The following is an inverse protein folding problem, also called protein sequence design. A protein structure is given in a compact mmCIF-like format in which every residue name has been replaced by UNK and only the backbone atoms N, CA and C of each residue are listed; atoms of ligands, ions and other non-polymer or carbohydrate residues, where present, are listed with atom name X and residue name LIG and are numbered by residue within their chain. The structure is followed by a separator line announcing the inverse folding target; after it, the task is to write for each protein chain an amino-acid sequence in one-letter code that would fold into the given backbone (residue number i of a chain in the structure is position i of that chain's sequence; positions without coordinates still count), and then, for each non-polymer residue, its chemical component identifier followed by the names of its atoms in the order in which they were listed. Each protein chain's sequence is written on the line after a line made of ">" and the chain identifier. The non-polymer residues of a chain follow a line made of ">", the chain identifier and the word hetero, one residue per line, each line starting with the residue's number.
data_IF_325627495516
#
_entry.id   IF_325627495516
#
_cell.length_a   1.000
_cell.length_b   1.000
_cell.length_c   1.000
_cell.angle_alpha   90.00
_cell.angle_beta   90.00
_cell.angle_gamma   90.00
#
_symmetry.space_group_name_H-M   'P 1'
#
loop_
_entity.id
_entity.type
_entity.pdbx_description
1 polymer ?
#
# COMPACT_ATOMS: atom_id res chain seq x y z
N UNK A 1 -13.37 -2.47 -38.69
CA UNK A 1 -12.69 -0.82 -38.15
C UNK A 1 -13.34 -1.06 -36.49
N UNK A 2 -12.43 -1.61 -35.92
CA UNK A 2 -12.38 -2.05 -34.17
C UNK A 2 -12.45 -1.16 -33.45
N UNK A 3 -13.98 -0.73 -33.03
CA UNK A 3 -14.47 0.29 -31.80
C UNK A 3 -13.24 0.06 -30.98
N UNK A 4 -12.44 1.51 -30.77
CA UNK A 4 -11.44 1.68 -29.81
C UNK A 4 -12.11 1.15 -28.44
N UNK A 5 -12.37 0.38 -27.80
CA UNK A 5 -12.88 0.15 -26.69
C UNK A 5 -11.93 1.19 -25.20
N UNK A 6 -12.49 2.36 -24.83
CA UNK A 6 -11.76 2.93 -23.88
C UNK A 6 -11.28 2.26 -23.10
N UNK A 7 -9.78 2.04 -22.29
CA UNK A 7 -9.35 1.39 -21.77
C UNK A 7 -10.07 1.49 -20.09
N UNK A 8 -11.30 0.04 -19.82
CA UNK A 8 -12.01 -0.05 -18.36
C UNK A 8 -10.77 0.78 -17.59
N UNK A 9 -10.51 1.18 -16.64
CA UNK A 9 -10.19 1.47 -15.32
C UNK A 9 -10.44 0.52 -14.89
N UNK A 10 -9.46 -0.49 -14.49
CA UNK A 10 -8.91 -2.36 -14.35
C UNK A 10 -9.29 -1.52 -12.44
N UNK A 11 -10.07 -3.00 -12.05
CA UNK A 11 -10.15 -2.78 -10.36
C UNK A 11 -8.57 -2.58 -10.22
N UNK A 12 -7.84 -3.26 -10.80
CA UNK A 12 -6.10 -3.55 -10.10
C UNK A 12 -5.48 -2.65 -10.06
N UNK A 13 -5.88 -1.14 -11.29
CA UNK A 13 -5.29 0.05 -11.04
C UNK A 13 -5.63 0.40 -9.96
N UNK A 14 -6.87 0.60 -9.71
CA UNK A 14 -7.72 1.17 -7.67
C UNK A 14 -6.63 0.59 -6.70
N UNK A 15 -7.09 -0.65 -6.69
CA UNK A 15 -6.82 -1.78 -5.84
C UNK A 15 -4.98 -1.51 -5.47
N UNK A 16 -3.88 -1.13 -6.53
CA UNK A 16 -2.27 -1.36 -6.17
C UNK A 16 -2.36 0.36 -6.22
N UNK A 17 -2.93 1.58 -6.55
CA UNK A 17 -3.17 2.86 -5.91
C UNK A 17 -3.31 2.87 -4.60
N UNK A 18 -4.45 2.15 -3.80
CA UNK A 18 -5.21 2.17 -2.15
C UNK A 18 -3.50 1.48 -1.60
N UNK A 19 -2.76 0.41 -1.93
CA UNK A 19 -2.10 0.06 -1.54
C UNK A 19 -0.96 0.31 -1.27
N UNK A 20 -0.05 1.48 -2.56
CA UNK A 20 0.85 2.09 -2.13
C UNK A 20 0.31 3.36 -1.43
N UNK A 21 -0.78 3.92 -1.41
CA UNK A 21 -0.97 4.66 -0.02
C UNK A 21 -1.31 4.19 1.33
N UNK A 22 -1.48 3.44 1.26
CA UNK A 22 -1.18 2.75 2.70
C UNK A 22 -0.35 2.27 3.09
N UNK A 23 1.01 1.67 2.28
CA UNK A 23 2.28 1.59 2.47
C UNK A 23 2.96 3.01 2.79
N UNK A 24 2.83 4.01 2.40
CA UNK A 24 3.18 5.19 2.63
C UNK A 24 2.85 5.73 3.87
N UNK A 25 1.41 5.44 4.31
CA UNK A 25 0.72 5.80 5.48
C UNK A 25 1.66 4.81 6.84
N UNK A 26 1.56 3.42 6.23
CA UNK A 26 2.40 2.77 7.48
C UNK A 26 3.14 3.05 7.85
N UNK A 27 4.36 3.11 6.53
CA UNK A 27 5.95 3.69 6.62
C UNK A 27 5.77 5.27 7.68
N UNK A 28 4.94 6.13 6.70
CA UNK A 28 5.18 7.08 7.99
C UNK A 28 5.15 6.77 9.62
N UNK A 29 3.72 6.61 9.79
CA UNK A 29 3.83 6.63 11.19
C UNK A 29 4.71 5.51 11.75
N UNK A 30 5.51 4.26 11.29
CA UNK A 30 6.41 3.64 11.92
C UNK A 30 7.29 4.40 11.96
N UNK A 31 7.87 5.29 11.01
CA UNK A 31 9.14 5.81 10.89
C UNK A 31 8.65 7.03 12.09
N UNK A 32 8.14 7.80 12.21
CA UNK A 32 7.00 8.90 13.22
C UNK A 32 7.38 8.59 14.54
N UNK A 33 6.95 7.42 14.88
CA UNK A 33 6.81 7.01 15.89
C UNK A 33 8.41 6.55 17.00
N UNK A 34 9.26 6.51 15.92
CA UNK A 34 10.99 6.81 16.47
C UNK A 34 11.68 8.18 16.31
N UNK A 35 11.00 8.97 15.04
CA UNK A 35 11.78 9.59 14.67
C UNK A 35 10.74 11.07 15.39
N UNK A 36 10.07 11.47 15.55
CA UNK A 36 9.08 11.83 15.57
C UNK A 36 8.13 12.56 14.10
N UNK A 37 7.00 13.21 14.28
CA UNK A 37 6.59 13.35 13.19
C UNK A 37 6.92 14.58 12.20
N UNK A 38 6.57 14.97 10.95
CA UNK A 38 7.31 16.49 10.11
C UNK A 38 6.65 17.59 11.15
N UNK A 39 5.10 17.72 12.06
CA UNK A 39 4.36 18.50 12.66
C UNK A 39 5.17 18.37 14.18
N UNK A 40 5.71 17.32 14.79
CA UNK A 40 6.15 17.40 15.92
C UNK A 40 6.88 18.73 16.35
N UNK A 41 8.36 18.53 15.74
CA UNK A 41 9.15 19.91 16.14
C UNK A 41 8.06 21.24 15.92
N UNK A 42 6.98 21.52 15.56
CA UNK A 42 6.54 22.85 15.63
C UNK A 42 5.24 23.05 16.60
N UNK A 43 4.73 22.05 17.03
CA UNK A 43 3.48 22.01 18.10
C UNK A 43 4.67 21.36 19.24
N UNK A 44 4.62 22.63 20.42
CA UNK A 44 5.58 22.18 21.54
C UNK A 44 6.62 22.39 22.18
N UNK A 45 7.50 22.02 21.15
CA UNK A 45 8.71 22.05 21.36
C UNK A 45 10.13 22.63 20.61
N UNK A 46 10.53 23.73 21.10
CA UNK A 46 11.19 24.64 20.05
C UNK A 46 12.64 24.46 19.63
N UNK A 47 13.44 23.22 20.41
CA UNK A 47 14.69 22.89 20.50
C UNK A 47 14.57 21.97 18.99
N UNK A 48 15.61 22.28 18.42
CA UNK A 48 16.07 21.95 17.03
C UNK A 48 16.50 20.25 17.38
N UNK A 49 15.72 19.33 16.69
CA UNK A 49 15.57 17.66 16.84
C UNK A 49 15.51 17.81 15.35
N UNK A 50 17.21 16.63 15.16
CA UNK A 50 17.26 16.10 13.78
C UNK A 50 16.74 15.48 13.84
N UNK A 51 15.87 14.78 14.63
CA UNK A 51 15.19 13.30 14.16
C UNK A 51 13.66 13.01 13.60
N UNK A 52 13.38 14.51 13.40
CA UNK A 52 12.15 14.12 12.33
C UNK A 52 12.59 14.08 10.81
N UNK A 53 13.89 14.53 10.16
CA UNK A 53 14.88 14.29 9.15
C UNK A 53 14.52 13.02 8.03
N UNK A 54 14.23 11.97 9.20
CA UNK A 54 14.31 10.78 9.11
C UNK A 54 12.56 10.23 8.08
N UNK A 55 11.90 10.68 8.73
CA UNK A 55 10.44 10.84 8.77
C UNK A 55 10.13 11.77 7.34
N UNK A 56 10.77 13.10 7.31
CA UNK A 56 10.73 13.84 6.10
C UNK A 56 11.16 12.98 4.74
N UNK A 57 12.13 12.47 5.10
CA UNK A 57 13.34 11.87 4.52
C UNK A 57 12.64 10.48 3.66
N UNK A 58 11.98 9.63 4.45
CA UNK A 58 11.22 8.43 3.86
C UNK A 58 9.99 9.01 3.38
N UNK A 59 9.07 9.71 3.67
CA UNK A 59 7.41 10.17 3.08
C UNK A 59 8.48 10.75 1.75
N UNK A 60 9.42 11.83 1.51
CA UNK A 60 9.30 12.51 0.02
C UNK A 60 10.07 11.05 -0.49
N UNK A 61 10.80 10.63 -0.10
CA UNK A 61 10.86 9.28 -1.28
C UNK A 61 10.10 8.68 -2.18
N UNK A 62 9.16 8.23 -1.14
CA UNK A 62 8.23 7.79 -1.63
C UNK A 62 6.83 8.45 -2.31
N UNK A 63 7.27 9.40 -2.06
CA UNK A 63 6.25 10.84 -2.64
C UNK A 63 6.52 10.69 -4.11
N UNK A 64 7.91 10.99 -4.24
CA UNK A 64 8.83 10.67 -5.60
C UNK A 64 7.99 9.65 -6.63
N UNK A 65 8.17 8.21 -6.22
CA UNK A 65 7.48 7.25 -6.22
C UNK A 65 6.26 7.01 -6.83
N UNK A 66 5.39 7.09 -5.34
CA UNK A 66 4.39 7.27 -6.27
C UNK A 66 3.32 7.68 -6.75
N UNK A 67 3.81 9.43 -6.76
CA UNK A 67 3.74 10.50 -7.37
C UNK A 67 2.33 11.44 -6.91
N UNK A 68 1.93 12.44 -7.11
CA UNK A 68 1.31 13.98 -6.32
C UNK A 68 0.09 13.21 -5.53
N UNK A 69 -0.82 12.38 -6.26
CA UNK A 69 -1.81 12.26 -5.84
C UNK A 69 -2.48 11.22 -4.22
N UNK A 70 -1.20 10.07 -4.86
CA UNK A 70 -1.00 9.28 -3.70
C UNK A 70 0.10 9.70 -2.69
N UNK A 71 -0.01 10.66 -2.80
CA UNK A 71 1.31 11.47 -1.92
C UNK A 71 0.66 12.16 -1.20
N UNK A 72 -0.11 13.26 -2.07
CA UNK A 72 -1.01 14.18 -0.99
C UNK A 72 -1.90 12.83 -0.01
N UNK A 73 -3.10 12.45 -0.78
CA UNK A 73 -3.49 11.58 -0.04
C UNK A 73 -2.74 10.99 1.36
N UNK A 74 -1.52 10.20 1.11
CA UNK A 74 -1.17 9.67 2.48
C UNK A 74 -0.30 10.73 2.93
N UNK A 75 0.18 11.47 2.93
CA UNK A 75 0.13 12.96 3.14
C UNK A 75 -0.49 13.42 4.59
N UNK A 76 -1.82 13.27 3.86
CA UNK A 76 -3.16 13.81 5.04
C UNK A 76 -3.19 13.20 5.54
N UNK A 77 -3.85 11.85 5.37
CA UNK A 77 -4.13 10.37 6.65
C UNK A 77 -2.74 10.30 7.37
N UNK A 78 -1.33 9.97 6.67
CA UNK A 78 -0.81 9.80 8.12
C UNK A 78 -0.51 10.66 8.56
N UNK A 79 -0.15 11.58 8.80
CA UNK A 79 -0.20 12.64 9.75
C UNK A 79 -1.47 13.05 10.86
N UNK A 80 -2.74 12.63 10.22
CA UNK A 80 -4.02 12.84 10.67
C UNK A 80 -4.01 11.31 12.03
N UNK A 81 -4.13 10.45 11.24
CA UNK A 81 -3.78 8.88 11.97
C UNK A 81 -2.40 9.15 12.79
N UNK A 82 -1.09 9.15 12.70
CA UNK A 82 -0.52 9.61 13.39
C UNK A 82 -0.71 10.92 14.33
N UNK A 83 -1.10 11.74 14.48
CA UNK A 83 -1.46 12.89 15.74
C UNK A 83 -2.87 11.88 16.51
N UNK A 84 -3.72 11.57 15.63
CA UNK A 84 -4.66 10.39 17.00
C UNK A 84 -4.50 9.43 17.58
N UNK A 85 -2.90 8.80 17.38
CA UNK A 85 -2.97 7.45 17.70
C UNK A 85 -1.63 7.60 18.57
N UNK A 86 -1.30 9.37 19.02
CA UNK A 86 -0.21 9.95 19.69
C UNK A 86 -0.65 11.14 20.88
N UNK A 87 -1.69 10.62 21.47
CA UNK A 87 -2.87 11.40 22.19
C UNK A 87 -1.65 12.36 23.27
N UNK A 88 -0.64 11.85 23.56
CA UNK A 88 0.68 12.12 24.92
C UNK A 88 1.20 12.73 24.04
N UNK A 89 1.74 13.14 22.81
CA UNK A 89 2.17 14.46 22.15
C UNK A 89 1.20 15.73 21.95
N UNK A 90 0.05 15.28 21.02
CA UNK A 90 -0.95 15.59 20.44
C UNK A 90 -2.47 15.92 21.53
N UNK A 91 -2.58 17.32 22.45
CA UNK A 91 -3.56 17.29 22.77
C UNK A 91 -4.75 17.72 22.19
N UNK A 92 -4.58 18.15 20.81
CA UNK A 92 -5.27 18.25 19.86
C UNK A 92 -5.32 18.07 18.48
N UNK A 93 -5.96 17.34 17.16
CA UNK A 93 -5.57 17.57 16.19
C UNK A 93 -5.33 18.94 15.32
N UNK A 94 -4.78 18.76 14.55
CA UNK A 94 -4.14 19.82 13.96
C UNK A 94 -4.37 19.65 12.17
N UNK A 95 -5.15 19.75 12.05
CA UNK A 95 -6.02 19.99 10.25
C UNK A 95 -4.89 20.62 9.57
N UNK A 96 -4.51 21.67 10.06
CA UNK A 96 -3.41 22.59 8.83
C UNK A 96 -1.83 21.88 8.74
N UNK A 97 -1.60 21.07 10.22
CA UNK A 97 -0.72 20.33 9.62
C UNK A 97 -0.97 19.12 8.80
N UNK A 98 -1.61 18.77 8.78
CA UNK A 98 -2.50 17.42 7.80
C UNK A 98 -1.93 17.72 6.20
N UNK A 99 -2.59 19.43 5.86
CA UNK A 99 -2.79 19.90 4.46
C UNK A 99 -1.07 20.35 4.36
N UNK A 100 -0.30 20.78 4.82
CA UNK A 100 0.89 21.26 4.85
C UNK A 100 1.78 19.92 4.48
N UNK A 101 1.34 18.70 5.03
CA UNK A 101 2.13 17.17 4.88
C UNK A 101 1.42 16.92 3.35
N UNK A 102 0.38 17.20 3.09
CA UNK A 102 -0.34 16.61 2.26
C UNK A 102 0.23 17.33 0.78
N UNK A 103 0.10 18.95 1.03
CA UNK A 103 0.90 19.35 0.37
C UNK A 103 2.52 19.46 -0.09
N UNK A 104 3.17 19.49 0.35
CA UNK A 104 4.80 18.72 0.49
C UNK A 104 4.40 17.16 -0.49
N UNK A 105 4.19 15.83 0.09
CA UNK A 105 3.78 15.32 -0.50
C UNK A 105 3.14 15.00 -2.41
N UNK A 106 2.17 16.04 -2.11
CA UNK A 106 1.89 16.35 -3.29
C UNK A 106 2.98 17.05 -4.75
N UNK A 107 3.82 18.16 -3.76
CA UNK A 107 4.77 18.75 -4.53
C UNK A 107 6.01 18.25 -5.13
N UNK A 108 6.19 17.34 -3.78
CA UNK A 108 7.57 16.29 -4.35
C UNK A 108 7.25 15.74 -5.30
N UNK A 109 6.00 14.93 -5.78
CA UNK A 109 5.55 14.01 -6.16
C UNK A 109 5.29 14.46 -7.75
N UNK A 110 5.11 15.72 -8.31
CA UNK A 110 4.99 16.57 -9.19
C UNK A 110 6.18 15.70 -10.09
N UNK A 111 7.40 16.03 -9.68
CA UNK A 111 8.52 14.86 -10.45
C UNK A 111 8.26 13.72 -10.33
N UNK A 112 7.48 13.03 -10.27
CA UNK A 112 7.29 11.66 -10.64
C UNK A 112 8.45 10.94 -11.42
N UNK A 113 8.67 9.79 -10.45
CA UNK A 113 9.98 8.87 -11.08
C UNK A 113 9.79 7.71 -12.32
N UNK A 114 10.56 7.95 -12.91
CA UNK A 114 10.40 7.27 -14.11
C UNK A 114 11.76 6.18 -14.50
N UNK A 115 11.56 5.00 -14.99
CA UNK A 115 12.49 4.07 -14.91
C UNK A 115 13.92 4.88 -16.82
N UNK A 116 15.20 4.57 -15.53
CA UNK A 116 16.09 5.46 -16.67
C UNK A 116 16.45 6.86 -16.25
N UNK A 117 15.30 7.51 -15.79
CA UNK A 117 15.16 9.16 -15.77
C UNK A 117 16.82 9.66 -15.49
N UNK A 118 17.14 8.72 -14.61
CA UNK A 118 18.30 9.57 -13.45
C UNK A 118 19.69 8.66 -13.73
N UNK A 119 19.81 8.43 -14.85
CA UNK A 119 21.29 8.14 -15.45
C UNK A 119 21.86 9.26 -15.97
N UNK A 120 20.76 10.26 -16.07
CA UNK A 120 21.38 11.56 -17.06
C UNK A 120 21.52 12.85 -15.58
N UNK A 121 22.42 13.20 -15.54
CA UNK A 121 23.28 14.43 -14.83
C UNK A 121 21.84 15.11 -14.44
N UNK A 122 21.75 16.27 -15.73
CA UNK A 122 20.73 17.22 -15.85
C UNK A 122 19.34 16.74 -14.97
N UNK A 123 19.06 15.22 -15.15
CA UNK A 123 17.53 15.27 -14.37
C UNK A 123 17.63 14.75 -12.57
N UNK A 124 18.63 14.36 -12.37
CA UNK A 124 19.51 14.54 -11.16
C UNK A 124 19.37 16.00 -10.71
N UNK A 125 19.55 16.96 -11.13
CA UNK A 125 19.75 18.23 -10.78
C UNK A 125 17.94 18.60 -10.85
N UNK A 126 17.29 18.48 -11.86
CA UNK A 126 16.01 18.71 -11.98
C UNK A 126 15.24 18.38 -10.39
N UNK A 127 15.52 17.66 -9.80
CA UNK A 127 15.38 16.58 -9.02
C UNK A 127 15.84 17.48 -7.67
N UNK A 128 17.14 17.89 -7.71
CA UNK A 128 17.73 18.87 -7.03
C UNK A 128 16.92 19.81 -6.47
N UNK A 129 16.29 20.83 -7.59
CA UNK A 129 15.76 22.13 -7.78
C UNK A 129 14.50 21.85 -7.43
N UNK A 130 13.73 21.15 -7.76
CA UNK A 130 12.19 20.79 -7.84
C UNK A 130 12.35 20.74 -5.94
N UNK A 131 13.01 20.03 -5.15
CA UNK A 131 12.94 19.69 -3.68
C UNK A 131 13.49 21.01 -3.19
N UNK A 132 14.35 21.80 -3.85
CA UNK A 132 14.53 23.51 -3.28
C UNK A 132 13.75 24.07 -2.89
N UNK A 133 12.77 24.52 -4.29
CA UNK A 133 11.73 25.05 -4.96
C UNK A 133 10.14 24.12 -3.72
N UNK A 134 10.41 23.31 -3.55
CA UNK A 134 9.33 23.10 -2.81
C UNK A 134 9.45 22.83 -1.27
N UNK A 135 11.11 22.96 -0.79
CA UNK A 135 10.97 22.94 0.42
C UNK A 135 11.02 24.59 1.11
N UNK A 136 10.70 25.57 0.40
CA UNK A 136 10.76 27.37 0.24
C UNK A 136 9.64 27.35 0.18
N UNK A 137 8.46 26.60 -0.44
CA UNK A 137 7.17 27.18 -0.54
C UNK A 137 6.60 26.43 1.04
N UNK A 138 6.73 24.89 1.24
CA UNK A 138 6.83 24.52 2.40
C UNK A 138 7.25 25.69 3.78
N UNK A 139 8.41 25.52 3.55
CA UNK A 139 8.79 27.19 4.82
C UNK A 139 7.85 27.87 5.02
N UNK A 140 6.85 28.81 3.92
CA UNK A 140 6.46 29.81 3.84
C UNK A 140 4.76 29.59 4.07
N UNK A 141 4.61 28.13 3.85
CA UNK A 141 2.81 27.70 4.23
C UNK A 141 3.50 27.70 5.82
N UNK A 142 4.25 27.09 6.74
CA UNK A 142 4.60 26.60 8.18
C UNK A 142 4.49 27.76 8.54
N UNK A 143 5.22 28.95 7.89
CA UNK A 143 5.06 30.40 8.83
C UNK A 143 4.05 30.82 8.82
N UNK A 144 3.20 30.98 7.56
CA UNK A 144 2.13 31.40 7.60
C UNK A 144 1.14 30.94 8.57
N UNK A 145 0.87 29.58 8.43
CA UNK A 145 -0.06 28.61 9.27
C UNK A 145 0.20 29.46 10.55
N UNK A 146 1.73 28.95 11.17
CA UNK A 146 2.10 29.38 12.95
C UNK A 146 1.45 31.03 13.06
N UNK A 147 1.53 32.03 11.70
CA UNK A 147 1.49 32.89 12.01
C UNK A 147 -0.15 33.42 12.40
N UNK A 148 -1.21 33.00 11.37
CA UNK A 148 -2.52 32.99 11.09
C UNK A 148 -3.43 32.67 12.30
N UNK A 149 -2.65 31.02 12.71
CA UNK A 149 -3.45 30.63 13.45
C UNK A 149 -2.85 30.17 14.91
N UNK A 150 -1.63 30.52 15.10
CA UNK A 150 -1.04 29.90 16.83
C UNK A 150 -0.85 31.68 17.39
N UNK A 151 0.35 32.44 16.49
CA UNK A 151 0.45 33.61 17.17
C UNK A 151 -0.15 35.17 17.04
N UNK A 152 -0.61 35.40 18.07
CA UNK A 152 -1.46 36.60 18.40
C UNK A 152 -0.54 37.75 19.12
N UNK A 153 0.92 37.43 19.05
CA UNK A 153 2.10 37.97 19.65
C UNK A 153 3.62 38.27 18.87
N UNK A 154 3.76 37.15 18.18
CA UNK A 154 5.09 37.20 17.70
C UNK A 154 5.26 37.66 16.41
N UNK A 155 6.51 38.30 16.42
CA UNK A 155 7.00 39.17 15.13
C UNK A 155 6.62 37.81 13.77
N UNK A 156 6.56 38.44 12.37
CA UNK A 156 6.64 37.18 11.27
C UNK A 156 7.97 37.01 11.36
N UNK A 157 8.63 37.43 11.28
CA UNK A 157 10.70 37.26 11.27
C UNK A 157 11.01 36.29 12.39
N UNK A 158 10.02 36.32 13.61
CA UNK A 158 10.53 35.58 14.66
C UNK A 158 10.24 34.26 14.08
N UNK A 159 9.04 33.71 13.55
CA UNK A 159 8.21 32.42 13.11
C UNK A 159 9.50 32.06 11.89
N UNK A 160 9.91 32.65 11.03
CA UNK A 160 10.71 32.75 9.94
C UNK A 160 11.67 31.73 10.03
N UNK A 161 12.47 33.13 10.82
CA UNK A 161 13.82 32.21 11.10
C UNK A 161 13.10 30.88 12.35
N UNK A 162 12.54 30.90 13.42
CA UNK A 162 12.45 29.53 14.03
C UNK A 162 11.41 28.27 13.40
N UNK A 163 10.87 28.71 12.77
CA UNK A 163 10.09 27.49 12.07
C UNK A 163 10.38 27.36 10.65
N UNK A 164 10.42 28.21 9.99
CA UNK A 164 10.51 28.42 8.38
C UNK A 164 11.38 27.78 8.17
N UNK A 165 13.08 28.49 8.54
CA UNK A 165 14.67 28.10 8.07
C UNK A 165 14.90 27.27 8.63
N UNK A 166 14.17 26.42 10.01
CA UNK A 166 14.65 25.31 10.55
C UNK A 166 14.19 24.03 9.60
N UNK A 167 12.84 24.37 9.42
CA UNK A 167 12.50 23.48 8.09
C UNK A 167 13.17 23.11 7.20
N UNK A 168 13.46 24.64 6.37
CA UNK A 168 13.86 24.20 4.95
C UNK A 168 16.01 23.55 5.22
N UNK A 169 16.42 23.79 6.54
CA UNK A 169 17.77 23.07 6.41
C UNK A 169 17.39 21.80 6.98
N UNK A 170 16.58 21.55 7.84
CA UNK A 170 16.29 19.78 7.72
C UNK A 170 16.15 19.15 6.18
N UNK A 171 15.20 20.17 5.70
CA UNK A 171 14.69 19.30 4.21
C UNK A 171 16.51 19.42 3.25
N UNK A 172 17.09 20.18 3.58
CA UNK A 172 18.40 20.37 2.70
C UNK A 172 19.13 19.06 3.17
N UNK A 173 19.32 18.88 4.56
CA UNK A 173 20.32 17.74 4.98
C UNK A 173 19.62 16.56 4.99
N UNK A 174 18.44 16.66 4.70
CA UNK A 174 17.44 15.06 4.98
C UNK A 174 17.39 14.95 3.80
N UNK A 175 16.28 15.90 2.41
CA UNK A 175 15.48 15.49 1.71
C UNK A 175 16.54 16.08 0.12
N UNK A 176 16.88 17.68 0.00
CA UNK A 176 17.40 17.94 -1.09
C UNK A 176 18.66 17.01 -1.72
N UNK A 177 19.53 16.97 -0.49
CA UNK A 177 21.03 16.23 -1.00
C UNK A 177 20.55 14.51 -1.10
N UNK A 178 19.75 14.10 -0.23
CA UNK A 178 19.56 12.37 0.04
C UNK A 178 18.97 11.70 -1.10
N UNK A 179 17.43 11.81 -0.95
CA UNK A 179 16.29 11.68 -2.03
C UNK A 179 17.10 11.77 -3.45
N UNK A 180 17.91 12.28 -4.21
CA UNK A 180 18.04 12.55 -5.55
C UNK A 180 19.54 11.44 -5.10
N UNK A 181 20.26 10.79 -4.11
CA UNK A 181 20.73 9.81 -4.67
C UNK A 181 20.49 8.24 -4.28
N UNK A 182 19.39 8.75 -3.10
CA UNK A 182 18.76 7.40 -3.34
C UNK A 182 17.73 7.14 -4.41
N UNK A 183 17.58 7.68 -5.64
CA UNK A 183 17.00 7.57 -6.39
C UNK A 183 17.94 7.29 -7.58
N UNK A 184 18.78 7.83 -7.57
CA UNK A 184 20.12 7.36 -8.39
C UNK A 184 20.55 5.97 -8.24
N UNK A 185 20.62 5.53 -7.27
CA UNK A 185 21.04 4.46 -6.43
C UNK A 185 19.53 3.24 -6.56
N UNK A 186 18.35 3.65 -6.53
CA UNK A 186 17.19 2.24 -7.06
C UNK A 186 17.19 2.50 -8.72
N UNK A 187 17.53 3.40 -9.39
CA UNK A 187 17.54 3.64 -11.05
C UNK A 187 18.28 2.57 -10.97
N UNK A 188 19.64 2.70 -10.88
CA UNK A 188 21.00 1.58 -11.40
C UNK A 188 20.55 0.14 -10.95
N UNK A 189 20.09 0.01 -9.54
CA UNK A 189 19.64 -1.48 -9.13
C UNK A 189 18.25 -2.21 -9.90
N UNK A 190 17.57 -1.32 -10.05
CA UNK A 190 15.85 -1.35 -10.39
C UNK A 190 15.70 -1.24 -11.90
N UNK A 191 16.15 -0.45 -12.46
CA UNK A 191 16.18 -0.07 -13.76
C UNK A 191 17.31 -0.23 -14.34
N UNK A 192 18.25 -0.54 -14.71
CA UNK A 192 19.64 -1.07 -15.83
C UNK A 192 18.27 -2.03 -16.81
N UNK A 193 18.21 -3.22 -16.71
CA UNK A 193 17.97 -4.60 -17.23
C UNK A 193 16.27 -4.82 -16.73
N UNK A 194 15.66 -4.95 -18.01
CA UNK A 194 14.43 -5.73 -17.66
C UNK A 194 14.07 -7.25 -17.08
N UNK A 195 14.20 -7.20 -16.03
CA UNK A 195 13.81 -8.66 -15.19
C UNK A 195 12.47 -8.71 -14.74
N UNK A 196 11.74 -10.14 -15.15
CA UNK A 196 11.33 -10.46 -14.97
C UNK A 196 11.26 -11.65 -14.14
N UNK A 197 10.63 -11.25 -12.87
CA UNK A 197 11.08 -12.28 -11.50
C UNK A 197 9.95 -13.14 -11.17
N UNK A 198 9.84 -14.41 -11.83
CA UNK A 198 9.27 -15.27 -11.66
C UNK A 198 9.44 -16.69 -11.05
N UNK A 199 9.21 -16.53 -9.42
CA UNK A 199 9.43 -17.09 -8.15
C UNK A 199 8.45 -18.45 -8.11
N UNK A 200 8.85 -19.38 -7.86
CA UNK A 200 7.59 -20.73 -7.95
C UNK A 200 6.97 -20.17 -7.05
N UNK A 201 8.07 -20.49 -5.62
CA UNK A 201 6.91 -19.96 -4.33
C UNK A 201 6.45 -19.28 -4.14
N UNK A 202 6.30 -18.26 -4.69
CA UNK A 202 5.76 -17.02 -4.61
C UNK A 202 4.42 -17.27 -5.31
N UNK A 203 4.42 -17.56 -7.07
CA UNK A 203 3.61 -17.82 -7.59
C UNK A 203 2.47 -18.94 -7.58
N UNK A 204 3.23 -19.94 -7.47
CA UNK A 204 2.82 -21.19 -7.25
C UNK A 204 2.39 -21.95 -8.39
N UNK A 205 2.51 -21.35 -9.54
CA UNK A 205 2.00 -21.64 -10.89
C UNK A 205 2.79 -21.78 -12.00
N UNK A 206 2.36 -22.33 -12.97
CA UNK A 206 3.26 -22.44 -13.92
C UNK A 206 3.54 -21.49 -14.91
N UNK A 207 3.98 -20.97 -15.67
CA UNK A 207 4.06 -19.45 -16.32
C UNK A 207 3.17 -19.72 -17.27
N UNK A 208 2.27 -21.21 -17.87
CA UNK A 208 1.39 -21.13 -18.57
C UNK A 208 0.29 -20.41 -17.73
N UNK A 209 -0.41 -20.50 -16.78
CA UNK A 209 -0.93 -20.56 -15.64
C UNK A 209 -1.00 -18.65 -15.30
N UNK A 210 -0.47 -17.65 -15.99
CA UNK A 210 0.11 -16.32 -15.68
C UNK A 210 -1.16 -15.40 -15.53
N UNK A 211 -2.49 -16.35 -16.48
CA UNK A 211 -3.38 -15.54 -15.63
C UNK A 211 -3.67 -15.44 -14.41
N UNK A 212 -3.59 -16.69 -13.45
CA UNK A 212 -3.57 -16.11 -12.17
C UNK A 212 -2.69 -15.43 -11.19
N UNK A 213 -1.84 -14.64 -11.97
CA UNK A 213 -0.57 -14.05 -11.68
C UNK A 213 -0.90 -12.56 -11.69
N UNK A 214 0.05 -11.41 -10.72
CA UNK A 214 -0.44 -10.35 -10.93
C UNK A 214 1.39 -10.02 -10.90
N UNK A 215 1.91 -8.59 -11.36
CA UNK A 215 3.25 -8.15 -11.10
C UNK A 215 2.89 -6.46 -10.54
N UNK A 216 4.06 -6.45 -9.48
CA UNK A 216 4.24 -5.40 -8.82
C UNK A 216 5.48 -4.46 -10.06
N UNK A 217 5.54 -3.88 -10.45
CA UNK A 217 6.82 -3.39 -11.43
C UNK A 217 7.56 -2.47 -10.11
N UNK A 218 9.11 -2.28 -10.24
CA UNK A 218 10.24 -1.80 -9.29
C UNK A 218 11.24 -1.51 -10.45
N UNK A 219 11.12 0.10 -11.38
CA UNK A 219 11.46 0.40 -12.34
C UNK A 219 11.41 -0.42 -13.42
N UNK A 220 12.02 -0.82 -14.01
CA UNK A 220 11.87 -2.06 -15.26
C UNK A 220 11.88 -3.60 -14.65
N UNK A 221 11.74 -3.75 -13.69
CA UNK A 221 11.98 -5.13 -12.93
C UNK A 221 10.44 -5.49 -12.50
N UNK A 222 10.02 -6.65 -13.28
CA UNK A 222 8.57 -6.97 -12.47
C UNK A 222 8.65 -8.38 -11.97
N UNK A 223 8.12 -8.60 -10.83
CA UNK A 223 7.83 -9.29 -9.53
C UNK A 223 6.67 -9.75 -9.62
N UNK A 224 6.29 -10.65 -10.20
CA UNK A 224 5.07 -11.85 -10.76
C UNK A 224 4.86 -12.65 -9.68
N UNK A 225 3.46 -12.42 -8.88
CA UNK A 225 3.23 -12.80 -7.64
C UNK A 225 1.44 -13.41 -7.26
N UNK A 226 1.22 -14.92 -6.86
CA UNK A 226 -0.08 -14.90 -6.96
C UNK A 226 -1.00 -14.01 -6.35
N UNK A 227 -1.69 -13.59 -7.35
CA UNK A 227 -3.05 -12.95 -6.91
C UNK A 227 -3.92 -13.11 -5.83
N UNK A 228 -4.10 -14.16 -5.48
CA UNK A 228 -4.69 -14.93 -4.10
C UNK A 228 -4.10 -15.05 -3.07
N UNK A 229 -2.57 -15.82 -2.92
CA UNK A 229 -1.66 -15.28 -2.05
C UNK A 229 -1.51 -14.09 -1.60
N UNK A 230 -0.91 -12.87 -2.22
CA UNK A 230 -0.65 -11.78 -2.05
C UNK A 230 -1.96 -11.41 -1.65
N UNK A 231 -3.32 -11.18 -2.26
CA UNK A 231 -4.34 -11.02 -1.39
C UNK A 231 -4.01 -11.06 -0.14
N UNK A 232 -4.41 -12.41 0.22
CA UNK A 232 -4.23 -12.88 1.67
C UNK A 232 -3.18 -11.92 2.87
N UNK A 233 -1.75 -11.97 2.28
CA UNK A 233 -0.60 -11.82 3.06
C UNK A 233 -0.88 -10.28 3.53
N UNK A 234 -1.68 -9.51 1.94
CA UNK A 234 -1.73 -7.79 2.42
C UNK A 234 -3.05 -7.88 2.71
N UNK A 235 -3.88 -8.59 2.98
CA UNK A 235 -4.96 -8.76 4.25
C UNK A 235 -4.40 -8.53 5.26
N UNK A 236 -3.76 -9.73 5.79
CA UNK A 236 -3.47 -10.13 7.42
C UNK A 236 -2.38 -8.56 7.29
N UNK A 237 -1.20 -8.05 7.13
CA UNK A 237 -0.66 -7.12 6.82
C UNK A 237 -1.09 -6.14 7.46
N UNK A 238 -2.15 -5.51 6.33
CA UNK A 238 -2.94 -4.34 6.53
C UNK A 238 -3.84 -4.51 7.75
N UNK A 239 -4.53 -5.46 7.84
CA UNK A 239 -5.42 -5.63 9.39
C UNK A 239 -4.60 -5.83 10.83
N UNK A 240 -3.45 -6.69 10.44
CA UNK A 240 -2.56 -6.18 12.02
C UNK A 240 -2.00 -4.49 11.95
N UNK A 241 -1.93 -3.42 11.00
CA UNK A 241 -1.54 -2.40 10.88
C UNK A 241 -2.48 -1.29 11.55
N UNK A 242 -4.00 -2.07 10.78
CA UNK A 242 -5.19 -0.92 10.94
C UNK A 242 -6.14 -1.17 12.87
N UNK A 243 -5.65 -2.63 12.80
CA UNK A 243 -6.06 -2.88 14.27
C UNK A 243 -5.10 -2.45 15.41
N UNK A 244 -3.85 -2.24 15.42
CA UNK A 244 -3.05 -1.73 15.75
C UNK A 244 -3.33 0.17 16.39
N UNK A 245 -3.39 0.54 15.25
CA UNK A 245 -3.59 1.66 14.93
C UNK A 245 -5.30 1.92 15.80
N UNK A 246 -6.64 1.45 15.41
CA UNK A 246 -7.62 1.55 16.15
C UNK A 246 -7.40 1.21 17.73
N UNK A 247 -6.85 0.61 18.11
CA UNK A 247 -6.21 0.31 19.71
C UNK A 247 -5.71 1.46 20.04
N UNK A 248 -4.33 2.21 19.14
CA UNK A 248 -3.72 3.41 19.75
C UNK A 248 -4.45 4.54 19.77
N UNK A 249 -5.47 5.02 19.01
CA UNK A 249 -6.16 6.06 18.78
C UNK A 249 -7.65 5.76 19.91
N UNK A 250 -7.84 5.14 19.81
CA UNK A 250 -8.85 4.50 21.35
C UNK A 250 -8.17 4.35 22.69
N UNK A 251 -7.45 3.46 22.51
CA UNK A 251 -6.80 3.57 24.04
C UNK A 251 -7.30 2.19 24.26
N UNK A 252 -8.27 1.54 23.58
CA UNK A 252 -9.08 0.31 23.94
C UNK A 252 -8.94 -0.79 23.60
N UNK A 253 -8.76 -2.12 23.82
CA UNK A 253 -8.60 -3.52 22.98
C UNK A 253 -9.56 -3.56 22.15
N UNK A 254 -9.13 -4.58 21.45
CA UNK A 254 -10.51 -5.21 20.20
C UNK A 254 -11.17 -5.87 20.46
N UNK A 255 -12.28 -5.44 20.35
CA UNK A 255 -13.96 -6.64 20.67
C UNK A 255 -13.17 -8.13 20.45
N UNK A 256 -13.64 -9.09 20.94
CA UNK A 256 -13.70 -10.50 20.59
C UNK A 256 -14.55 -10.88 19.80
N UNK A 257 -16.20 -10.49 19.82
CA UNK A 257 -17.03 -10.18 19.54
C UNK A 257 -16.74 -9.89 18.15
N UNK A 258 -16.80 -8.90 18.20
CA UNK A 258 -16.57 -8.07 16.34
C UNK A 258 -15.47 -9.22 15.80
N UNK A 259 -14.64 -9.37 16.33
CA UNK A 259 -13.11 -10.14 15.58
C UNK A 259 -14.08 -11.46 15.53
N UNK A 260 -15.07 -12.03 16.50
CA UNK A 260 -15.63 -13.33 15.57
C UNK A 260 -16.36 -13.32 15.05
N UNK A 261 -17.41 -12.48 14.66
CA UNK A 261 -18.03 -12.15 13.25
C UNK A 261 -17.31 -11.70 11.91
N UNK A 262 -16.53 -11.26 12.53
CA UNK A 262 -15.56 -10.87 10.68
C UNK A 262 -14.98 -12.65 10.58
N UNK A 263 -14.52 -13.71 11.65
CA UNK A 263 -13.90 -14.53 11.22
C UNK A 263 -15.14 -15.55 10.82
N UNK A 264 -16.50 -15.21 10.87
CA UNK A 264 -17.65 -15.92 10.40
C UNK A 264 -17.78 -14.98 8.73
N UNK A 265 -18.04 -14.33 8.53
CA UNK A 265 -19.06 -13.58 7.68
C UNK A 265 -17.38 -13.13 6.49
N UNK A 266 -16.09 -13.07 7.00
CA UNK A 266 -15.23 -13.09 5.67
C UNK A 266 -14.52 -13.64 5.25
N UNK A 267 -14.56 -14.80 5.27
CA UNK A 267 -14.43 -16.13 4.22
C UNK A 267 -15.71 -16.71 3.12
N UNK A 268 -16.76 -16.10 3.50
CA UNK A 268 -17.63 -16.23 2.44
C UNK A 268 -17.30 -16.08 0.68
N UNK A 269 -17.36 -15.21 0.60
CA UNK A 269 -16.89 -14.22 -0.38
C UNK A 269 -15.69 -15.44 -1.18
N UNK A 270 -14.69 -15.36 -0.44
CA UNK A 270 -13.59 -16.64 -1.03
C UNK A 270 -13.85 -17.72 -1.26
N UNK A 271 -14.75 -18.63 -0.30
CA UNK A 271 -15.21 -19.89 -0.41
C UNK A 271 -16.27 -19.97 -2.10
N UNK A 272 -17.15 -18.99 -2.17
CA UNK A 272 -18.18 -18.94 -3.26
C UNK A 272 -16.85 -18.15 -4.40
N UNK A 273 -15.91 -17.97 -4.60
CA UNK A 273 -15.54 -17.29 -5.46
C UNK A 273 -14.22 -18.29 -6.03
N UNK A 274 -13.77 -19.46 -4.80
CA UNK A 274 -12.82 -20.77 -5.09
C UNK A 274 -13.84 -21.51 -6.09
N UNK A 275 -14.99 -22.23 -4.99
CA UNK A 275 -15.84 -23.20 -5.13
C UNK A 275 -16.20 -23.02 -6.44
N UNK A 276 -16.78 -21.94 -6.87
CA UNK A 276 -17.40 -22.01 -8.49
C UNK A 276 -16.14 -21.54 -9.19
N UNK A 277 -15.05 -21.34 -9.07
CA UNK A 277 -14.14 -21.60 -9.88
C UNK A 277 -13.97 -23.17 -10.35
N UNK A 278 -13.58 -23.67 -8.92
CA UNK A 278 -13.38 -25.13 -8.57
C UNK A 278 -14.22 -26.29 -9.48
N UNK A 279 -15.51 -25.65 -9.34
CA UNK A 279 -16.44 -26.75 -10.03
C UNK A 279 -16.81 -26.28 -11.59
N UNK A 280 -15.97 -25.53 -12.28
CA UNK A 280 -15.79 -24.83 -13.46
C UNK A 280 -17.10 -24.23 -13.70
N UNK A 281 -17.63 -23.37 -13.12
CA UNK A 281 -19.03 -22.36 -13.09
C UNK A 281 -18.68 -21.28 -14.27
N UNK A 282 -17.15 -20.68 -13.93
CA UNK A 282 -16.84 -19.26 -14.02
C UNK A 282 -15.18 -19.56 -14.37
N UNK A 283 -14.74 -18.71 -15.02
CA UNK A 283 -13.08 -18.13 -15.26
C UNK A 283 -13.33 -17.55 -13.92
N UNK A 284 -11.96 -16.59 -13.24
CA UNK A 284 -11.78 -16.22 -12.04
C UNK A 284 -10.95 -15.35 -12.98
N UNK A 285 -11.30 -13.74 -12.40
CA UNK A 285 -10.02 -12.88 -12.70
C UNK A 285 -9.49 -11.93 -11.78
N UNK A 286 -8.24 -11.52 -12.15
CA UNK A 286 -7.02 -11.68 -11.34
C UNK A 286 -7.60 -10.73 -9.93
N UNK A 287 -8.54 -9.94 -10.32
CA UNK A 287 -9.19 -8.78 -9.32
C UNK A 287 -9.79 -9.40 -7.87
N UNK A 288 -10.79 -10.14 -9.08
CA UNK A 288 -11.16 -11.18 -7.56
C UNK A 288 -10.19 -11.94 -6.76
N UNK A 289 -9.65 -12.33 -6.98
CA UNK A 289 -8.87 -13.18 -6.77
C UNK A 289 -7.95 -12.79 -5.79
N UNK A 290 -7.68 -11.51 -5.90
CA UNK A 290 -6.70 -10.61 -5.07
C UNK A 290 -7.63 -10.13 -3.74
N UNK A 291 -9.04 -9.32 -4.20
CA UNK A 291 -10.27 -9.09 -3.78
C UNK A 291 -10.48 -10.27 -2.34
N UNK A 292 -11.07 -11.36 -3.04
CA UNK A 292 -11.32 -12.52 -2.24
C UNK A 292 -10.09 -13.26 -1.15
N UNK A 293 -8.45 -12.94 -1.73
CA UNK A 293 -7.89 -13.08 -1.30
C UNK A 293 -7.30 -12.52 0.05
N UNK A 294 -7.37 -10.87 0.02
CA UNK A 294 -7.83 -10.13 0.56
C UNK A 294 -8.49 -10.39 2.13
N UNK A 295 -10.09 -10.44 1.59
CA UNK A 295 -11.27 -10.63 2.39
C UNK A 295 -10.54 -11.78 3.78
N UNK A 296 -10.02 -12.43 3.24
CA UNK A 296 -9.31 -14.16 3.73
C UNK A 296 -8.36 -13.81 4.76
N UNK A 297 -7.14 -12.93 4.46
CA UNK A 297 -6.31 -12.16 4.99
C UNK A 297 -6.66 -11.66 5.88
N UNK A 298 -7.43 -10.63 5.79
CA UNK A 298 -8.03 -9.65 7.00
C UNK A 298 -8.94 -11.01 7.88
N UNK A 299 -9.77 -11.93 7.40
CA UNK A 299 -10.07 -12.57 8.55
C UNK A 299 -9.06 -13.89 9.44
N UNK A 300 -8.20 -14.19 8.37
CA UNK A 300 -7.07 -15.09 9.02
C UNK A 300 -6.50 -14.36 10.16
N UNK A 301 -6.39 -12.86 10.64
CA UNK A 301 -5.81 -12.02 11.30
C UNK A 301 -6.54 -12.03 12.53
N UNK A 302 -7.93 -11.91 12.15
CA UNK A 302 -8.72 -11.93 13.47
C UNK A 302 -8.75 -13.24 14.13
N UNK A 303 -8.57 -14.00 13.68
CA UNK A 303 -8.38 -15.46 14.29
C UNK A 303 -7.81 -15.01 15.86
N UNK A 304 -6.45 -14.27 15.49
CA UNK A 304 -5.68 -14.25 16.62
C UNK A 304 -6.68 -13.59 18.20
N UNK A 305 -7.32 -12.68 17.74
CA UNK A 305 -8.28 -11.43 18.36
C UNK A 305 -9.49 -12.43 19.17
N UNK A 306 -9.73 -13.88 18.82
CA UNK A 306 -10.86 -14.58 19.12
C UNK A 306 -10.71 -15.69 20.53
N UNK A 307 -10.10 -15.00 21.44
CA UNK A 307 -9.47 -15.99 22.67
C UNK A 307 -10.42 -16.11 23.30
N UNK A 308 -11.17 -15.17 23.94
CA UNK A 308 -12.50 -15.81 24.36
C UNK A 308 -13.73 -16.91 23.90
N UNK A 309 -13.22 -17.15 22.78
CA UNK A 309 -14.02 -17.67 21.57
C UNK A 309 -13.33 -18.64 21.03
N UNK A 310 -11.91 -19.22 21.59
CA UNK A 310 -11.59 -20.04 20.73
C UNK A 310 -12.12 -21.50 20.33
N UNK A 311 -12.65 -22.11 21.30
CA UNK A 311 -13.62 -23.12 21.00
C UNK A 311 -14.68 -23.46 19.56
N UNK A 312 -14.67 -22.12 19.65
CA UNK A 312 -15.90 -21.30 18.84
C UNK A 312 -15.51 -21.13 17.67
N UNK A 313 -14.04 -20.65 17.53
CA UNK A 313 -13.28 -20.12 16.30
C UNK A 313 -12.80 -21.63 15.70
N UNK A 314 -12.50 -21.97 16.48
CA UNK A 314 -12.00 -24.17 15.93
C UNK A 314 -13.18 -24.40 15.21
N UNK A 315 -13.81 -24.82 16.03
CA UNK A 315 -15.31 -25.20 14.87
C UNK A 315 -15.47 -24.87 13.66
N UNK A 316 -15.71 -23.34 13.69
CA UNK A 316 -15.70 -22.59 12.77
C UNK A 316 -14.86 -22.77 11.50
N UNK A 317 -13.33 -22.59 11.80
CA UNK A 317 -12.40 -23.11 10.60
C UNK A 317 -12.78 -24.32 10.82
N UNK A 318 -13.02 -25.15 10.97
CA UNK A 318 -13.16 -26.58 11.30
C UNK A 318 -13.71 -27.21 9.86
N UNK A 319 -15.28 -26.25 9.99
CA UNK A 319 -16.52 -26.27 9.06
C UNK A 319 -15.56 -25.20 7.88
N UNK A 320 -15.08 -24.96 8.09
CA UNK A 320 -14.66 -23.99 6.35
C UNK A 320 -13.49 -24.94 5.59
N UNK A 321 -12.42 -25.31 6.67
CA UNK A 321 -11.72 -26.78 5.17
C UNK A 321 -12.72 -27.34 5.11
N UNK A 322 -13.52 -28.22 5.90
CA UNK A 322 -14.65 -29.36 5.75
C UNK A 322 -15.21 -29.11 4.59
N UNK A 323 -15.98 -27.75 4.02
CA UNK A 323 -16.36 -26.82 2.68
C UNK A 323 -15.81 -26.78 1.93
N UNK A 324 -14.40 -26.62 2.02
CA UNK A 324 -13.08 -26.71 1.22
C UNK A 324 -13.08 -27.73 0.53
N UNK A 325 -12.70 -28.60 1.23
CA UNK A 325 -12.12 -30.21 0.68
C UNK A 325 -13.33 -30.92 -0.08
N UNK A 326 -15.06 -30.55 0.49
CA UNK A 326 -15.79 -31.08 -0.49
C UNK A 326 -15.90 -30.29 -1.34
N UNK A 327 -16.07 -29.20 -1.89
CA UNK A 327 -15.63 -28.61 -3.38
C UNK A 327 -14.49 -29.20 -4.19
N UNK A 328 -13.63 -29.21 -3.17
CA UNK A 328 -12.28 -29.79 -3.83
C UNK A 328 -12.66 -30.74 -4.88
N UNK A 329 -13.14 -31.89 -3.65
CA UNK A 329 -13.44 -33.73 -4.31
C UNK A 329 -14.41 -33.41 -5.52
N UNK A 330 -15.74 -32.34 -4.90
CA UNK A 330 -16.79 -32.09 -6.07
C UNK A 330 -16.26 -31.72 -7.39
N UNK A 331 -15.34 -30.90 -7.27
CA UNK A 331 -14.27 -30.02 -8.76
C UNK A 331 -13.56 -30.83 -9.52
N UNK A 332 -12.71 -31.59 -8.62
CA UNK A 332 -11.92 -32.77 -9.43
C UNK A 332 -12.37 -34.04 -10.04
N UNK A 333 -13.49 -34.77 -9.39
CA UNK A 333 -14.96 -34.91 -10.08
C UNK A 333 -15.44 -34.73 -11.13
N UNK A 334 -15.76 -33.41 -11.61
CA UNK A 334 -16.32 -33.16 -12.61
C UNK A 334 -15.23 -32.68 -13.47
N UNK A 335 -14.08 -31.94 -13.42
CA UNK A 335 -13.01 -31.67 -14.05
C UNK A 335 -12.43 -33.13 -14.92
N UNK A 336 -12.08 -34.58 -14.30
CA UNK A 336 -12.26 -35.72 -14.80
C UNK A 336 -13.15 -36.21 -15.88
N UNK A 337 -14.48 -36.06 -15.48
CA UNK A 337 -15.39 -36.08 -16.30
C UNK A 337 -15.55 -35.09 -17.52
N UNK A 338 -15.09 -33.88 -17.83
CA UNK A 338 -14.74 -33.39 -19.11
C UNK A 338 -14.31 -33.78 -19.79
N UNK A 339 -12.44 -33.86 -19.41
CA UNK A 339 -11.35 -34.44 -19.83
C UNK A 339 -11.61 -35.87 -20.24
N UNK A 340 -12.34 -36.80 -19.49
CA UNK A 340 -13.22 -37.97 -20.43
C UNK A 340 -13.54 -38.31 -21.90
N UNK A 341 -15.16 -37.30 -21.22
CA UNK A 341 -15.75 -36.45 -22.59
C UNK A 341 -14.82 -36.23 -23.74
N UNK A 342 -13.65 -35.46 -23.67
CA UNK A 342 -12.89 -35.15 -24.38
C UNK A 342 -12.31 -35.99 -25.37
N UNK A 343 -11.61 -37.10 -24.05
CA UNK A 343 -10.54 -38.14 -25.02
C UNK A 343 -11.85 -39.09 -25.89
N UNK A 344 -12.88 -39.35 -25.07
CA UNK A 344 -13.76 -40.19 -26.17
C UNK A 344 -14.50 -39.69 -27.18
N UNK A 345 -14.66 -38.62 -27.29
CA UNK A 345 -15.04 -37.70 -28.63
C UNK A 345 -13.92 -37.40 -29.67
N UNK A 346 -13.26 -37.52 -29.73
CA UNK A 346 -12.00 -37.46 -30.61
C UNK A 346 -12.68 -38.43 -31.83
N UNK A 347 -12.60 -37.36 -33.02
CA UNK A 347 -13.60 -38.14 -33.76
C UNK A 347 -13.00 -39.47 -34.20
N UNK A 348 -13.79 -40.41 -34.96
CA UNK A 348 -13.09 -41.47 -36.04
C UNK A 348 -12.90 -40.28 -37.31
N UNK A 349 -11.69 -39.62 -37.09
CA UNK A 349 -10.89 -39.35 -38.59
C UNK A 349 -10.81 -40.72 -39.01
N UNK A 350 -12.30 -41.35 -40.03
CA UNK A 350 -11.98 -42.19 -41.03
C UNK A 350 -10.92 -41.17 -41.98
N UNK A 351 -9.71 -41.80 -41.99
CA UNK A 351 -9.07 -41.71 -42.95
C UNK A 351 -9.33 -41.94 -44.22
N UNK A 352 -9.86 -41.66 -45.02
CA UNK A 352 -10.90 -41.66 -46.52
C UNK A 352 -9.59 -41.86 -47.12
N UNK A 353 -8.70 -42.71 -47.49
CA UNK A 353 -7.22 -42.77 -47.88
C UNK A 353 -8.39 -42.67 -49.45
N UNK A 354 -8.69 -41.60 -50.07
CA UNK A 354 -8.86 -41.48 -51.48
C UNK A 354 -7.96 -41.39 -52.16
#
# INVERSE_FOLDING_TARGET
>A
MSIDKKPKITLRLIFVNILVIIFIIMSYIYVSKSFGSISTPFIGNYEFSLVFGVSLLVFTFFAILAGPIQAFIAGFFGELLFQLANPTIYKSVFVDWCFIVALFGMIAGIYKYKPLKYQKIKKILYSILILVIDSIIVMFFITGFQFIFYSTSLQFEILLINSGLKFFLEALLSVIIIVPILLVIYDKVLATTEHHLYYLGLTHHPISASDHTFYFQFGRTKLYLCSRCSGMVIGIIMSIFFTHLVQQIFDSQFSPEVALFIVIIFPIPGLIDWGTQKLLFRTSTTESRLFTGFIIGVAAQFISLTGNYYFITLIIVTFYFGVLIILIFFGQKKLIRELNKELTSEPNEEFDLG
#
